data_IF_227694776871
#
_entry.id   IF_227694776871
#
_cell.length_a   1.000
_cell.length_b   1.000
_cell.length_c   1.000
_cell.angle_alpha   90.00
_cell.angle_beta   90.00
_cell.angle_gamma   90.00
#
_symmetry.space_group_name_H-M   'P 1'
#
loop_
_entity.id
_entity.type
_entity.pdbx_description
1 polymer ?
#
# COMPACT_ATOMS: atom_id res chain seq x y z
N UNK A 1 -15.93 -1.90 -4.61
CA UNK A 1 -14.87 -2.11 -3.17
C UNK A 1 -13.79 -2.22 -4.06
N UNK A 2 -13.38 -0.80 -3.48
CA UNK A 2 -11.72 -0.23 -3.88
C UNK A 2 -11.09 -0.72 -3.28
N UNK A 3 -9.56 -1.19 -3.94
CA UNK A 3 -8.46 -2.39 -3.54
C UNK A 3 -7.76 -1.95 -3.98
N UNK A 4 -6.64 -1.42 -2.76
CA UNK A 4 -5.22 -1.05 -3.42
C UNK A 4 -3.75 -2.11 -2.98
N UNK A 5 -3.26 -2.60 -4.31
CA UNK A 5 -2.05 -3.38 -3.78
C UNK A 5 -0.64 -2.77 -3.99
N UNK A 6 0.26 -2.87 -3.02
CA UNK A 6 1.35 -2.84 -2.84
C UNK A 6 2.52 -3.28 -2.99
N UNK A 7 2.69 -3.47 -4.02
CA UNK A 7 4.23 -4.39 -4.37
C UNK A 7 5.31 -3.86 -4.13
N UNK A 8 6.19 -4.57 -3.28
CA UNK A 8 7.59 -3.87 -3.31
C UNK A 8 8.94 -5.14 -3.01
N UNK A 9 9.83 -4.46 -3.31
CA UNK A 9 10.77 -5.46 -3.17
C UNK A 9 11.80 -5.71 -1.52
N UNK A 10 11.85 -6.40 -1.21
CA UNK A 10 12.69 -6.45 0.55
C UNK A 10 13.32 -5.73 0.62
N UNK A 11 14.13 -4.82 -0.15
CA UNK A 11 15.54 -4.19 0.16
C UNK A 11 15.20 -2.77 0.83
N UNK A 12 13.63 -2.60 0.58
CA UNK A 12 12.91 -1.04 1.00
C UNK A 12 12.52 -1.45 2.65
N UNK A 13 12.21 -3.03 3.31
CA UNK A 13 11.93 -3.07 4.43
C UNK A 13 12.49 -2.36 5.74
N UNK A 14 13.84 -2.15 5.15
CA UNK A 14 15.06 -1.52 6.62
C UNK A 14 14.83 0.13 5.64
N UNK A 15 14.20 0.83 4.62
CA UNK A 15 14.26 1.73 4.18
C UNK A 15 12.54 2.85 4.15
N UNK A 16 11.71 2.29 4.30
CA UNK A 16 10.69 2.47 4.40
C UNK A 16 9.55 1.53 5.53
N UNK A 17 8.87 2.46 6.59
CA UNK A 17 7.33 1.75 6.86
C UNK A 17 6.38 1.28 6.62
N UNK A 18 6.60 0.32 5.83
CA UNK A 18 5.12 -0.12 4.80
C UNK A 18 3.73 -0.24 6.06
N UNK A 19 3.90 -0.69 6.67
CA UNK A 19 2.73 0.16 7.83
C UNK A 19 2.19 1.39 7.46
N UNK A 20 2.93 2.22 7.77
CA UNK A 20 2.19 3.55 7.63
C UNK A 20 2.42 4.28 5.83
N UNK A 21 3.04 3.34 4.90
CA UNK A 21 2.69 3.13 3.77
C UNK A 21 1.64 3.29 3.37
N UNK A 22 0.74 2.22 4.02
CA UNK A 22 -0.84 1.59 3.75
C UNK A 22 -2.05 2.42 4.12
N UNK A 23 -1.07 2.90 5.37
CA UNK A 23 -2.54 3.97 5.76
C UNK A 23 -2.24 5.16 5.22
N UNK A 24 -0.91 5.92 4.77
CA UNK A 24 -0.82 7.32 3.95
C UNK A 24 -2.13 6.76 2.97
N UNK A 25 -2.06 5.64 1.83
CA UNK A 25 -2.97 5.52 0.78
C UNK A 25 -4.18 5.38 1.37
N UNK A 26 -4.99 4.35 2.69
CA UNK A 26 -5.99 4.58 3.08
C UNK A 26 -6.07 5.85 3.12
N UNK A 27 -6.15 6.32 3.74
CA UNK A 27 -5.95 8.37 4.28
C UNK A 27 -6.25 8.86 2.84
N UNK A 28 -5.04 8.78 2.03
CA UNK A 28 -5.31 9.81 0.73
C UNK A 28 -6.63 8.97 0.10
N UNK A 29 -7.02 8.08 -0.18
CA UNK A 29 -8.02 7.23 -1.02
C UNK A 29 -9.75 7.75 0.32
N UNK A 30 -9.71 7.85 1.58
CA UNK A 30 -10.59 8.89 2.19
C UNK A 30 -10.97 9.94 1.92
N UNK A 31 -10.05 10.49 1.81
CA UNK A 31 -9.97 12.11 1.34
C UNK A 31 -9.88 12.64 -0.07
N UNK A 32 -10.42 11.70 -0.81
CA UNK A 32 -10.64 11.51 -2.15
C UNK A 32 -12.57 11.87 -1.90
N UNK A 33 -12.95 11.23 -1.40
CA UNK A 33 -14.84 11.72 -1.33
C UNK A 33 -15.31 10.96 -1.83
N UNK A 34 -14.91 9.79 -3.09
CA UNK A 34 -15.14 9.42 -4.05
C UNK A 34 -15.67 7.74 -3.59
N UNK A 35 -14.57 7.62 -2.39
CA UNK A 35 -14.53 5.95 -2.35
C UNK A 35 -15.61 5.85 -1.04
N UNK A 36 -16.46 5.02 -0.67
CA UNK A 36 -17.31 4.30 0.25
C UNK A 36 -16.45 3.74 1.43
N UNK A 37 -16.20 4.71 2.81
CA UNK A 37 -15.25 4.47 3.82
C UNK A 37 -15.13 2.94 4.02
N UNK A 38 -15.99 2.02 4.33
CA UNK A 38 -15.75 0.86 4.74
C UNK A 38 -15.46 -0.17 3.83
N UNK A 39 -15.31 -0.08 2.33
CA UNK A 39 -15.21 -0.38 1.23
C UNK A 39 -13.60 -0.53 0.97
N UNK A 40 -12.93 0.60 1.36
CA UNK A 40 -11.55 0.56 0.74
C UNK A 40 -10.88 -0.68 1.90
N UNK A 41 -10.08 -1.05 0.93
CA UNK A 41 -8.68 -2.08 1.55
C UNK A 41 -7.33 -1.74 0.84
N UNK A 42 -6.61 -1.89 1.60
CA UNK A 42 -5.07 -1.51 1.23
C UNK A 42 -4.06 -2.62 1.99
N UNK A 43 -3.68 -2.78 0.84
CA UNK A 43 -1.98 -4.55 1.39
C UNK A 43 -1.22 -4.40 0.54
N UNK A 44 0.05 -4.25 1.34
CA UNK A 44 1.52 -4.38 0.82
C UNK A 44 1.42 -6.01 0.88
N UNK A 45 2.25 -6.13 -0.51
CA UNK A 45 3.02 -7.43 -0.76
C UNK A 45 4.26 -7.47 -0.74
N UNK A 46 5.00 -8.11 0.48
CA UNK A 46 6.81 -8.34 0.12
C UNK A 46 7.19 -9.29 -0.89
N UNK A 47 8.11 -8.58 -1.58
CA UNK A 47 8.84 -9.77 -2.87
C UNK A 47 10.31 -9.74 -2.12
N UNK A 48 10.16 -11.32 -1.83
CA UNK A 48 11.63 -11.41 -1.20
C UNK A 48 12.71 -11.62 -2.62
N UNK A 49 12.42 -12.07 -3.75
CA UNK A 49 13.04 -12.42 -4.92
C UNK A 49 12.71 -11.39 -5.89
N UNK A 50 13.76 -10.35 -6.36
CA UNK A 50 13.55 -9.15 -6.89
C UNK A 50 14.63 -8.98 -8.00
N UNK A 51 14.09 -8.52 -9.22
CA UNK A 51 15.08 -7.89 -10.38
C UNK A 51 14.95 -7.24 -11.22
N UNK A 52 15.62 -6.06 -10.77
CA UNK A 52 15.07 -4.88 -11.75
C UNK A 52 16.23 -3.77 -12.18
N UNK A 53 16.11 -3.97 -13.20
CA UNK A 53 16.99 -3.11 -14.53
C UNK A 53 18.71 -4.19 -14.25
#
# INVERSE_FOLDING_TARGET
>A
MPHFTIEYSVNLDNRVDMAEVVEVVRKAATETGIFPLGGIRVRAIRCEHYAIA
#
